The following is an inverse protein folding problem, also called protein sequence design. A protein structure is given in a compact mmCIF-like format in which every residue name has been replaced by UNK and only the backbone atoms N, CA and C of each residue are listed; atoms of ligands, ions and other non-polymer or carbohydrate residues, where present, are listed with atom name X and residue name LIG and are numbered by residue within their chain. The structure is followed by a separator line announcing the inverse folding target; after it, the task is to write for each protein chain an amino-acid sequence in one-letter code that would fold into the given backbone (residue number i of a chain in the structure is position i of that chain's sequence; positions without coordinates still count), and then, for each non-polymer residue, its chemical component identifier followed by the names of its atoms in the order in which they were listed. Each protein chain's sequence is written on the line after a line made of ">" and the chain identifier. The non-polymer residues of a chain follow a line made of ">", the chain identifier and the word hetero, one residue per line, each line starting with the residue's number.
data_IF_025419941948
#
_entry.id   IF_025419941948
#
_cell.length_a   1.000
_cell.length_b   1.000
_cell.length_c   1.000
_cell.angle_alpha   90.00
_cell.angle_beta   90.00
_cell.angle_gamma   90.00
#
_symmetry.space_group_name_H-M   'P 1'
#
loop_
_entity.id
_entity.type
_entity.pdbx_description
1 polymer ?
#
# COMPACT_ATOMS: atom_id res chain seq x y z
N UNK A 1 11.26 14.18 -2.81
CA UNK A 1 10.31 13.83 -2.34
C UNK A 1 9.87 14.48 -0.92
N UNK A 2 8.71 15.21 -1.01
CA UNK A 2 7.81 15.80 0.32
C UNK A 2 7.14 14.44 1.11
N UNK A 3 6.41 13.69 0.36
CA UNK A 3 6.09 12.13 0.57
C UNK A 3 7.28 11.20 1.14
N UNK A 4 8.14 11.46 0.49
CA UNK A 4 9.19 10.25 1.29
C UNK A 4 10.14 10.97 2.54
N UNK A 5 10.33 11.66 2.45
CA UNK A 5 10.70 12.86 3.38
C UNK A 5 9.40 12.49 4.31
N UNK A 6 8.57 12.78 4.05
CA UNK A 6 7.43 12.53 5.93
C UNK A 6 7.70 10.67 6.02
N UNK A 7 7.50 10.15 5.53
CA UNK A 7 7.78 8.30 5.43
C UNK A 7 9.00 8.77 6.47
N UNK A 8 9.70 9.02 5.95
CA UNK A 8 11.23 8.66 6.88
C UNK A 8 11.37 9.39 8.00
N UNK A 9 11.00 10.35 8.39
CA UNK A 9 10.68 11.09 9.83
C UNK A 9 9.75 10.26 10.68
N UNK A 10 8.43 9.58 9.71
CA UNK A 10 7.57 8.74 10.34
C UNK A 10 8.53 7.72 11.15
N UNK A 11 9.38 6.80 10.32
CA UNK A 11 10.54 5.86 10.69
C UNK A 11 10.97 6.24 11.76
N UNK A 12 11.31 7.52 12.07
CA UNK A 12 12.59 8.11 13.13
C UNK A 12 11.49 8.15 13.83
N UNK A 13 10.40 8.95 13.49
CA UNK A 13 9.92 9.27 15.06
C UNK A 13 8.95 7.66 15.93
N UNK A 14 8.85 6.48 14.80
CA UNK A 14 8.55 5.46 15.56
C UNK A 14 9.80 4.48 16.35
N UNK A 15 10.48 4.75 15.68
CA UNK A 15 12.60 4.19 16.26
C UNK A 15 12.34 4.93 17.74
N UNK A 16 11.58 6.00 17.90
CA UNK A 16 12.00 6.71 18.91
C UNK A 16 11.06 6.75 20.06
N UNK A 17 9.78 6.14 19.83
CA UNK A 17 8.94 5.62 20.28
C UNK A 17 7.90 6.61 20.05
N UNK A 18 8.05 7.65 19.64
CA UNK A 18 6.87 8.37 19.31
C UNK A 18 5.63 8.38 17.95
N UNK A 19 4.97 7.49 18.63
CA UNK A 19 3.85 6.56 17.94
C UNK A 19 3.02 7.73 17.33
N UNK A 20 2.68 9.02 17.97
CA UNK A 20 1.71 9.34 17.63
C UNK A 20 2.05 10.06 16.40
N UNK A 21 3.30 10.70 16.77
CA UNK A 21 4.27 11.53 16.14
C UNK A 21 4.11 10.71 14.61
N UNK A 22 4.69 9.55 14.52
CA UNK A 22 4.64 8.73 13.32
C UNK A 22 3.72 8.28 12.98
N UNK A 23 2.47 8.43 13.17
CA UNK A 23 0.84 8.42 12.64
C UNK A 23 0.76 9.60 12.05
N UNK A 24 0.77 10.43 12.73
CA UNK A 24 0.72 11.77 11.93
C UNK A 24 1.15 12.23 10.83
N UNK A 25 2.83 12.00 10.74
CA UNK A 25 3.85 11.81 9.88
C UNK A 25 3.16 11.17 8.70
N UNK A 26 2.83 9.73 8.94
CA UNK A 26 2.28 9.06 8.07
C UNK A 26 1.20 9.37 6.94
N UNK A 27 0.18 10.21 8.16
CA UNK A 27 -1.01 10.61 7.08
C UNK A 27 -0.82 11.30 6.10
N UNK A 28 0.43 12.67 6.30
CA UNK A 28 0.85 13.66 5.77
C UNK A 28 0.93 13.17 4.49
N UNK A 29 1.70 12.02 4.81
CA UNK A 29 2.50 11.43 3.26
C UNK A 29 1.59 11.25 2.56
N UNK A 30 0.43 10.29 3.26
CA UNK A 30 -0.33 9.62 2.71
C UNK A 30 -0.92 10.22 1.70
N UNK A 31 -1.63 11.58 2.15
CA UNK A 31 -2.08 12.61 1.88
C UNK A 31 -1.70 13.03 0.12
N UNK A 32 -0.02 13.20 0.27
CA UNK A 32 0.42 13.42 -0.85
C UNK A 32 0.51 12.20 -1.83
N UNK A 33 0.23 11.12 -1.43
CA UNK A 33 0.39 9.76 -2.71
C UNK A 33 -0.97 10.27 -3.92
N UNK A 34 -1.79 10.79 -3.42
CA UNK A 34 -2.94 11.17 -4.00
C UNK A 34 -2.53 12.02 -5.87
N UNK A 35 -1.20 12.50 -4.80
CA UNK A 35 -0.72 13.56 -6.41
C UNK A 35 0.31 12.91 -7.00
N UNK A 36 0.86 11.90 -7.18
CA UNK A 36 1.59 10.75 -7.54
C UNK A 36 1.09 10.47 -9.04
N UNK A 37 1.21 11.54 -10.25
CA UNK A 37 0.56 11.07 -11.49
C UNK A 37 0.81 9.81 -11.90
N UNK A 38 1.72 9.28 -11.46
CA UNK A 38 1.96 7.44 -12.50
C UNK A 38 1.08 6.68 -11.41
N UNK A 39 0.52 5.82 -12.04
CA UNK A 39 -0.67 4.91 -10.76
C UNK A 39 0.13 3.92 -10.36
N UNK A 40 1.00 3.59 -11.14
CA UNK A 40 2.25 2.00 -10.34
C UNK A 40 2.70 2.78 -9.38
N UNK A 41 3.10 4.00 -9.50
CA UNK A 41 4.50 4.72 -8.01
C UNK A 41 3.18 5.08 -7.48
N UNK A 42 1.87 5.20 -7.59
CA UNK A 42 1.01 5.70 -6.45
C UNK A 42 0.38 4.26 -5.74
N UNK A 43 0.63 3.27 -6.46
CA UNK A 43 0.32 1.98 -5.80
C UNK A 43 0.96 1.34 -4.57
N UNK A 44 2.12 1.36 -5.49
CA UNK A 44 3.92 1.07 -4.33
C UNK A 44 3.65 2.22 -2.99
N UNK A 45 3.73 3.28 -3.36
CA UNK A 45 3.67 4.43 -1.78
C UNK A 45 2.20 3.94 -1.03
N UNK A 46 0.90 3.26 -1.76
CA UNK A 46 0.00 2.98 -0.33
C UNK A 46 0.30 1.69 -0.04
N UNK A 47 1.09 0.79 -0.76
CA UNK A 47 1.68 -0.53 -0.14
C UNK A 47 2.95 -0.21 0.98
N UNK A 48 3.53 1.03 0.70
CA UNK A 48 4.84 1.25 1.99
C UNK A 48 3.90 1.58 3.18
N UNK A 49 2.89 2.46 2.62
CA UNK A 49 1.75 2.91 3.98
C UNK A 49 1.09 1.51 4.95
N UNK A 50 0.53 0.73 3.87
CA UNK A 50 -0.10 -0.58 4.74
C UNK A 50 1.10 -1.09 5.70
N UNK A 51 2.47 -1.22 4.91
CA UNK A 51 3.11 -1.78 6.12
C UNK A 51 3.78 -1.70 7.21
N UNK A 52 3.42 0.00 6.76
CA UNK A 52 3.90 0.65 8.40
C UNK A 52 3.12 0.83 9.45
N UNK A 53 1.50 0.49 8.80
CA UNK A 53 0.50 0.75 9.26
C UNK A 53 0.34 -0.61 10.35
N UNK A 54 0.51 -1.24 9.36
CA UNK A 54 0.59 -2.99 10.11
C UNK A 54 1.73 -2.84 11.11
N UNK A 55 2.33 -2.30 10.98
CA UNK A 55 4.20 -2.19 12.26
C UNK A 55 3.41 -1.04 13.92
N UNK A 56 2.32 -0.59 13.06
CA UNK A 56 1.77 0.36 14.47
C UNK A 56 0.37 -0.68 15.01
N UNK A 57 0.45 -1.44 14.32
CA UNK A 57 -0.83 -2.66 14.76
C UNK A 57 -2.33 -1.89 14.71
N UNK A 58 -2.25 -0.64 13.25
CA UNK A 58 -3.52 -0.28 12.92
C UNK A 58 -4.56 -0.68 11.70
N UNK A 59 -5.36 -1.37 12.02
CA UNK A 59 -6.16 -2.19 11.01
C UNK A 59 -7.07 -1.00 10.10
N UNK A 60 -7.47 -0.45 10.68
CA UNK A 60 -7.80 0.75 10.31
C UNK A 60 -7.39 1.30 8.56
N UNK A 61 -5.89 1.71 9.04
CA UNK A 61 -5.03 2.13 8.27
C UNK A 61 -4.43 1.41 6.72
N UNK A 62 -4.53 0.04 8.00
CA UNK A 62 -3.87 -1.03 6.50
C UNK A 62 -5.06 -1.13 5.99
N UNK A 63 -6.17 -1.02 6.22
CA UNK A 63 -7.59 -1.70 5.26
C UNK A 63 -7.74 -0.18 4.50
N UNK A 64 -7.78 0.89 4.56
CA UNK A 64 -7.46 2.39 3.81
C UNK A 64 -6.76 2.17 2.94
N UNK A 65 -5.41 1.80 3.07
CA UNK A 65 -4.39 1.86 2.11
C UNK A 65 -4.17 0.62 0.92
N UNK A 66 -4.48 -0.44 1.29
CA UNK A 66 -5.23 -1.71 0.77
C UNK A 66 -5.96 -0.77 -0.21
N UNK A 67 -7.06 -0.11 -0.22
CA UNK A 67 -7.84 -0.39 -1.01
C UNK A 67 -7.68 0.94 -2.07
N UNK A 68 -6.74 2.08 -1.45
CA UNK A 68 -6.43 2.95 -1.95
C UNK A 68 -5.33 2.39 -2.99
N UNK A 69 -4.49 1.51 -2.90
CA UNK A 69 -3.76 0.42 -3.45
C UNK A 69 -4.58 -0.16 -4.83
N UNK A 70 -5.62 -0.48 -4.52
CA UNK A 70 -6.34 -1.44 -5.29
C UNK A 70 -6.92 -0.41 -6.33
N UNK A 71 -7.22 0.94 -5.95
CA UNK A 71 -8.03 1.60 -6.87
C UNK A 71 -7.18 1.97 -7.96
N UNK A 72 -5.47 2.64 -7.23
CA UNK A 72 -4.88 2.95 -8.34
C UNK A 72 -4.42 1.41 -9.22
N UNK A 73 -4.40 0.49 -8.93
CA UNK A 73 -3.61 -0.89 -9.81
C UNK A 73 -4.82 -0.60 -10.59
N UNK A 74 -6.26 -0.73 -10.01
CA UNK A 74 -7.51 -1.13 -11.40
C UNK A 74 -7.71 -0.08 -12.31
N UNK A 75 -6.66 1.17 -11.97
CA UNK A 75 -7.30 2.22 -13.25
C UNK A 75 -5.69 2.21 -14.03
N UNK A 76 -4.76 1.40 -13.75
CA UNK A 76 -4.19 0.96 -14.75
C UNK A 76 -4.12 0.59 -16.11
N UNK A 77 -3.72 1.19 -17.00
CA UNK A 77 -4.44 0.71 -18.55
C UNK A 77 -3.47 -0.15 -19.15
N UNK A 78 -2.02 0.03 -19.10
CA UNK A 78 -1.31 -1.28 -19.07
C UNK A 78 -1.19 -2.52 -18.29
N UNK A 79 -1.59 -3.74 -19.09
CA UNK A 79 -2.26 -4.52 -18.85
C UNK A 79 -0.73 -5.54 -17.97
N UNK A 80 0.15 -5.47 -18.19
CA UNK A 80 1.59 -5.63 -17.89
C UNK A 80 2.21 -4.79 -16.59
N UNK A 81 1.80 -4.20 -16.57
CA UNK A 81 2.26 -3.05 -15.56
C UNK A 81 1.15 -3.32 -14.56
N UNK A 82 -0.18 -3.52 -14.80
CA UNK A 82 -1.22 -3.94 -13.82
C UNK A 82 -0.94 -5.19 -13.30
N UNK A 83 -0.85 -5.92 -13.72
CA UNK A 83 -0.54 -7.55 -13.80
C UNK A 83 0.70 -7.47 -12.61
N UNK A 84 1.51 -7.09 -12.88
CA UNK A 84 3.21 -6.65 -12.48
C UNK A 84 2.97 -5.98 -10.50
N UNK A 85 1.88 -5.33 -10.66
CA UNK A 85 1.56 -4.02 -9.53
C UNK A 85 0.68 -5.33 -8.12
N UNK A 86 -0.66 -6.00 -9.35
CA UNK A 86 -1.64 -6.40 -8.46
C UNK A 86 -0.27 -8.13 -7.73
N UNK A 87 0.71 -8.39 -8.47
CA UNK A 87 1.52 -9.25 -7.62
C UNK A 87 2.40 -8.69 -7.01
N UNK A 88 2.87 -7.56 -6.33
CA UNK A 88 3.45 -7.12 -5.89
C UNK A 88 2.90 -6.71 -4.96
N UNK A 89 1.04 -5.80 -4.74
CA UNK A 89 0.39 -6.18 -3.43
C UNK A 89 0.09 -7.69 -3.11
N UNK A 90 -0.37 -8.64 -4.03
CA UNK A 90 -0.49 -10.29 -3.25
C UNK A 90 0.66 -10.37 -2.45
N UNK A 91 2.04 -9.94 -2.43
CA UNK A 91 3.39 -10.49 -2.04
C UNK A 91 2.89 -9.45 -0.28
N UNK A 92 2.66 -8.39 -0.71
CA UNK A 92 2.54 -7.25 0.44
C UNK A 92 1.98 -8.30 1.43
N UNK A 93 0.61 -8.44 1.10
CA UNK A 93 -0.26 -9.00 1.71
C UNK A 93 0.00 -10.16 2.26
N UNK A 94 0.56 -10.87 1.84
CA UNK A 94 0.93 -12.42 2.68
C UNK A 94 2.05 -11.89 3.93
N UNK A 95 3.01 -10.95 3.66
CA UNK A 95 3.79 -10.48 4.38
C UNK A 95 2.97 -9.91 5.75
N UNK A 96 1.99 -9.11 5.45
CA UNK A 96 1.18 -9.03 6.77
C UNK A 96 0.71 -9.93 7.48
N UNK A 97 0.93 -9.45 8.79
CA UNK A 97 0.43 -10.78 9.82
C UNK A 97 -1.23 -10.06 10.58
N UNK A 98 -1.73 -9.08 10.01
CA UNK A 98 -3.01 -8.75 10.63
C UNK A 98 -4.17 -9.57 9.70
N UNK A 99 -5.57 -9.60 11.09
CA UNK A 99 -6.61 -10.46 10.40
C UNK A 99 -6.98 -9.92 8.56
N UNK A 100 -7.07 -8.19 8.71
CA UNK A 100 -7.39 -7.34 7.62
C UNK A 100 -6.63 -8.21 6.35
N UNK A 101 -5.54 -8.94 6.21
CA UNK A 101 -4.49 -9.14 5.57
C UNK A 101 -4.92 -10.65 4.95
N UNK A 102 -5.28 -11.41 6.04
CA UNK A 102 -6.09 -12.57 5.07
C UNK A 102 -7.17 -12.42 4.19
N UNK A 103 -8.04 -11.59 4.71
CA UNK A 103 -8.80 -11.20 3.90
C UNK A 103 -8.15 -10.38 2.25
N UNK A 104 -8.00 -9.42 2.30
CA UNK A 104 -7.57 -8.73 1.13
C UNK A 104 -6.47 -9.20 -0.05
N UNK A 105 -5.73 -10.46 1.15
CA UNK A 105 -4.99 -11.68 0.68
C UNK A 105 -5.50 -12.50 -0.92
N UNK A 106 -6.61 -13.16 -0.14
CA UNK A 106 -7.88 -13.99 -1.01
C UNK A 106 -8.02 -12.63 -1.99
N UNK A 107 -8.61 -11.71 -1.79
CA UNK A 107 -9.31 -10.64 -2.73
C UNK A 107 -8.18 -10.38 -4.05
N UNK A 108 -6.70 -10.10 -3.65
CA UNK A 108 -5.87 -9.91 -4.21
C UNK A 108 -5.57 -10.68 -5.42
N UNK A 109 -5.24 -12.10 -4.60
CA UNK A 109 -4.76 -13.44 -5.41
C UNK A 109 -6.23 -13.59 -6.47
N UNK A 110 -7.02 -13.76 -6.22
CA UNK A 110 -7.72 -13.87 -7.34
C UNK A 110 -7.70 -12.90 -8.24
N UNK A 111 -7.91 -11.52 -7.91
CA UNK A 111 -7.61 -10.78 -9.23
C UNK A 111 -6.61 -10.37 -9.67
N UNK A 112 -5.30 -11.20 -9.27
CA UNK A 112 -4.37 -11.18 -9.90
C UNK A 112 -4.40 -12.42 -10.91
N UNK A 113 -5.02 -13.47 -10.30
CA UNK A 113 -4.89 -14.55 -11.44
C UNK A 113 -5.77 -14.37 -12.50
N UNK A 114 -6.86 -13.37 -12.28
CA UNK A 114 -7.55 -13.53 -13.41
C UNK A 114 -7.27 -12.14 -14.40
N UNK A 115 -6.44 -11.02 -13.68
CA UNK A 115 -5.28 -10.56 -14.92
C UNK A 115 -3.95 -11.18 -15.47
N UNK A 116 -3.97 -12.38 -15.12
CA UNK A 116 -3.22 -13.20 -15.78
C UNK A 116 -3.64 -14.36 -17.12
N UNK A 117 -4.80 -14.84 -16.47
CA UNK A 117 -5.99 -15.25 -17.15
C UNK A 117 -5.64 -14.37 -19.08
N UNK A 118 -6.10 -13.05 -18.24
CA UNK A 118 -6.38 -11.91 -19.58
C UNK A 118 -5.46 -11.92 -20.22
N UNK A 119 -4.12 -11.78 -19.48
CA UNK A 119 -3.18 -11.47 -20.54
C UNK A 119 -2.24 -12.64 -21.21
N UNK A 120 -2.69 -13.60 -21.10
CA UNK A 120 -2.10 -15.15 -21.65
C UNK A 120 -3.31 -15.54 -23.19
#
# INVERSE_FOLDING_TARGET
>A
HRMFALVALSDTAAANGELGRAVTLLDEAKALAEEVPQLASRASAYMEFAKRSAKFDDAARVDSAVRHCLESITSIRDESIKASSLAELSSVADELELPVAEKYGEIVRSIVTKALQRGM
#
